data_IF_433712048154
#
_entry.id   IF_433712048154
#
_cell.length_a   1.000
_cell.length_b   1.000
_cell.length_c   1.000
_cell.angle_alpha   90.00
_cell.angle_beta   90.00
_cell.angle_gamma   90.00
#
_symmetry.space_group_name_H-M   'P 1'
#
loop_
_entity.id
_entity.type
_entity.pdbx_description
1 polymer ?
#
# COMPACT_ATOMS: atom_id res chain seq x y z
N UNK A 1 15.00 -5.18 -18.40
CA UNK A 1 14.00 -3.90 -17.81
C UNK A 1 12.85 -4.68 -17.26
N UNK A 2 12.60 -4.81 -16.19
CA UNK A 2 11.76 -5.89 -15.43
C UNK A 2 10.67 -4.25 -15.24
N UNK A 3 9.34 -4.44 -16.17
CA UNK A 3 8.20 -3.35 -16.08
C UNK A 3 7.82 -4.45 -15.42
N UNK A 4 7.51 -4.33 -14.05
CA UNK A 4 6.40 -4.10 -12.83
C UNK A 4 5.17 -3.56 -13.55
N UNK A 5 4.37 -4.55 -14.00
CA UNK A 5 2.65 -3.74 -14.70
C UNK A 5 2.54 -3.04 -13.45
N UNK A 6 2.92 -1.59 -13.25
CA UNK A 6 2.08 -1.00 -11.61
C UNK A 6 0.38 -1.16 -12.05
N UNK A 7 0.14 -2.11 -11.01
CA UNK A 7 -0.97 -2.47 -10.84
C UNK A 7 -2.33 -1.10 -10.73
N UNK A 8 -3.10 -0.83 -11.11
CA UNK A 8 -4.23 0.33 -10.36
C UNK A 8 -4.05 0.74 -9.34
N UNK A 9 -3.83 -0.44 -8.02
CA UNK A 9 -3.79 -0.50 -6.43
C UNK A 9 -2.61 0.08 -6.42
N UNK A 10 -1.27 -0.10 -6.76
CA UNK A 10 0.02 0.41 -6.87
C UNK A 10 0.01 2.32 -7.25
N UNK A 11 -0.39 2.01 -8.56
CA UNK A 11 -0.93 3.77 -8.61
C UNK A 11 -2.05 4.65 -7.49
N UNK A 12 -2.58 4.27 -7.31
CA UNK A 12 -3.70 4.79 -6.41
C UNK A 12 -2.82 4.97 -4.99
N UNK A 13 -1.86 4.09 -4.56
CA UNK A 13 -1.01 4.27 -3.74
C UNK A 13 -0.41 5.11 -3.59
N UNK A 14 0.63 5.34 -4.76
CA UNK A 14 1.55 6.22 -5.49
C UNK A 14 0.57 8.14 -5.02
N UNK A 15 -0.36 8.09 -5.53
CA UNK A 15 -1.78 9.17 -5.87
C UNK A 15 -1.83 9.40 -4.59
N UNK A 16 -2.33 8.77 -3.58
CA UNK A 16 -2.84 9.23 -2.26
C UNK A 16 -1.69 9.50 -1.25
N UNK A 17 -0.46 8.38 -1.44
CA UNK A 17 0.66 8.75 -0.76
C UNK A 17 1.71 10.40 -0.51
N UNK A 18 1.43 11.39 -2.18
CA UNK A 18 1.16 12.24 -2.64
C UNK A 18 0.99 13.49 -2.14
N UNK A 19 -0.58 13.21 -1.92
CA UNK A 19 -1.35 14.43 -2.06
C UNK A 19 -2.74 14.25 -0.61
N UNK A 20 -2.50 12.96 0.00
CA UNK A 20 -3.18 13.00 1.39
C UNK A 20 -2.01 13.78 2.32
N UNK A 21 -2.58 14.87 3.24
CA UNK A 21 -1.58 15.17 4.07
C UNK A 21 -1.06 14.95 5.33
N UNK A 22 -2.17 13.56 5.75
CA UNK A 22 -2.01 12.60 7.21
C UNK A 22 -0.80 11.67 6.59
N UNK A 23 -0.87 11.49 4.94
CA UNK A 23 0.19 10.27 5.01
C UNK A 23 1.67 11.02 4.44
N UNK A 24 1.62 12.64 4.21
CA UNK A 24 2.81 13.30 4.30
C UNK A 24 3.24 13.81 5.46
N UNK A 25 2.65 14.08 6.81
CA UNK A 25 2.83 14.17 7.54
C UNK A 25 4.61 14.03 8.35
N UNK A 26 5.49 14.64 7.97
CA UNK A 26 7.15 14.35 8.40
C UNK A 26 7.06 15.41 9.73
N UNK A 27 7.79 14.61 10.50
CA UNK A 27 8.09 15.55 11.87
C UNK A 27 9.60 16.39 11.50
N UNK A 28 10.60 17.36 12.15
CA UNK A 28 10.87 18.48 12.08
C UNK A 28 12.47 17.74 11.39
N UNK A 29 13.00 16.28 11.69
CA UNK A 29 14.11 15.73 11.01
C UNK A 29 13.47 14.83 9.65
N UNK A 30 12.22 15.43 9.29
CA UNK A 30 11.92 14.75 8.19
C UNK A 30 11.63 13.91 8.21
N UNK A 31 11.23 12.55 9.15
CA UNK A 31 10.33 11.68 8.92
C UNK A 31 9.25 11.07 8.90
N UNK A 32 8.55 10.51 8.07
CA UNK A 32 7.15 10.26 8.36
C UNK A 32 6.92 9.72 9.31
N UNK A 33 5.42 10.75 9.68
CA UNK A 33 4.80 10.37 11.54
C UNK A 33 4.00 9.44 11.61
N UNK A 34 4.12 8.70 10.57
CA UNK A 34 3.08 6.86 10.77
C UNK A 34 1.65 7.47 10.99
N UNK A 35 1.03 8.42 10.72
CA UNK A 35 -0.52 8.99 11.48
C UNK A 35 -1.35 7.97 10.74
N UNK A 36 -2.20 7.55 11.65
CA UNK A 36 -3.35 6.62 10.86
C UNK A 36 -4.05 7.06 9.90
N UNK A 37 -4.47 6.43 8.64
CA UNK A 37 -4.79 7.65 7.50
C UNK A 37 -6.10 6.00 6.71
N UNK A 38 -6.99 5.90 7.37
CA UNK A 38 -8.04 4.99 6.77
C UNK A 38 -7.59 5.18 5.60
N UNK A 39 -8.02 5.78 4.86
CA UNK A 39 -7.78 5.90 3.29
C UNK A 39 -6.64 4.68 2.54
N UNK A 40 -5.54 4.90 2.98
CA UNK A 40 -3.96 4.99 2.63
C UNK A 40 -4.07 3.44 2.95
N UNK A 41 -4.91 2.74 4.38
CA UNK A 41 -4.50 1.63 4.79
C UNK A 41 -5.47 0.65 3.75
N UNK A 42 -6.77 1.30 2.98
CA UNK A 42 -7.34 0.68 2.59
C UNK A 42 -6.75 0.37 1.08
N UNK A 43 -6.45 1.22 0.31
CA UNK A 43 -5.35 1.11 -1.04
C UNK A 43 -4.17 -0.07 -1.22
N UNK A 44 -3.39 0.16 0.95
CA UNK A 44 -2.49 -0.53 0.59
C UNK A 44 -2.72 -1.65 0.66
N UNK A 45 -4.26 -2.27 1.58
CA UNK A 45 -4.27 -3.70 1.80
C UNK A 45 -4.65 -4.20 0.11
N UNK A 46 -5.69 -3.17 -0.69
CA UNK A 46 -6.00 -3.47 -1.82
C UNK A 46 -4.70 -4.36 -2.91
N UNK A 47 -3.48 -2.93 -2.81
CA UNK A 47 -2.18 -3.38 -3.58
C UNK A 47 -1.47 -4.62 -2.73
N UNK A 48 -1.60 -4.59 -1.53
CA UNK A 48 -1.08 -6.27 -1.04
C UNK A 48 -1.67 -7.26 -1.80
N UNK A 49 -3.11 -7.72 -1.63
CA UNK A 49 -4.10 -8.56 -2.68
C UNK A 49 -3.48 -8.99 -3.84
N UNK A 50 -3.16 -7.96 -4.76
CA UNK A 50 -2.63 -7.96 -6.29
C UNK A 50 -1.23 -8.55 -6.11
N UNK A 51 -0.53 -8.60 -5.11
CA UNK A 51 0.56 -8.94 -5.23
C UNK A 51 0.70 -10.67 -4.55
N UNK A 52 -0.06 -10.99 -3.58
CA UNK A 52 -0.52 -12.06 -3.04
C UNK A 52 -0.70 -13.31 -4.13
N UNK A 53 -1.25 -12.84 -5.15
CA UNK A 53 -2.01 -13.75 -5.90
C UNK A 53 -3.08 -14.20 -5.28
N UNK A 54 -4.45 -14.98 -5.91
CA UNK A 54 -5.20 -15.84 -5.75
C UNK A 54 -4.86 -16.17 -4.19
N UNK A 55 -5.35 -16.46 -2.77
CA UNK A 55 -5.54 -17.05 -2.01
C UNK A 55 -5.07 -18.37 -2.27
N UNK A 56 -3.46 -18.79 -1.65
CA UNK A 56 -3.36 -19.74 -1.57
C UNK A 56 -4.36 -21.18 -0.99
N UNK A 57 -4.50 -22.35 -1.47
CA UNK A 57 -5.91 -22.80 -0.76
C UNK A 57 -5.22 -23.65 0.64
N UNK A 58 -6.17 -23.17 1.62
CA UNK A 58 -5.52 -23.86 2.93
C UNK A 58 -5.03 -25.16 3.12
N UNK A 59 -3.90 -25.02 3.33
CA UNK A 59 -2.95 -26.14 3.65
C UNK A 59 -3.68 -26.73 4.48
N UNK A 60 -4.46 -27.67 4.01
CA UNK A 60 -4.92 -29.19 4.65
C UNK A 60 -3.17 -29.95 5.28
N UNK A 61 -2.79 -29.82 6.89
CA UNK A 61 -1.88 -30.26 7.32
C UNK A 61 -2.25 -31.42 8.19
N UNK A 62 -1.86 -33.04 7.06
CA UNK A 62 -2.07 -34.35 7.41
C UNK A 62 -1.52 -34.75 8.65
#
# INVERSE_FOLDING_TARGET
MNTTIATPEYVALLEHGTTCPTCMAMDKDGKNLGLPCEPGDRIYQAYRQTLRGPAAPPQTGA
#
